data_IF_596007416569
#
_entry.id   IF_596007416569
#
_cell.length_a   1.000
_cell.length_b   1.000
_cell.length_c   1.000
_cell.angle_alpha   90.00
_cell.angle_beta   90.00
_cell.angle_gamma   90.00
#
_symmetry.space_group_name_H-M   'P 1'
#
loop_
_entity.id
_entity.type
_entity.pdbx_description
1 polymer ?
#
# COMPACT_ATOMS: atom_id res chain seq x y z
N UNK A 1 -23.70 -23.76 74.28
CA UNK A 1 -22.87 -23.54 74.44
C UNK A 1 -21.81 -23.79 73.12
N UNK A 2 -21.17 -22.98 72.58
CA UNK A 2 -19.87 -23.32 71.55
C UNK A 2 -19.61 -24.40 70.42
N UNK A 3 -19.83 -24.34 68.91
CA UNK A 3 -19.11 -23.50 68.57
C UNK A 3 -19.68 -23.63 66.58
N UNK A 4 -19.13 -22.36 66.08
CA UNK A 4 -19.27 -22.37 64.56
C UNK A 4 -18.28 -23.31 64.12
N UNK A 5 -18.92 -23.51 62.99
CA UNK A 5 -18.15 -23.47 62.05
C UNK A 5 -19.20 -22.98 60.48
N UNK A 6 -19.07 -22.10 59.87
CA UNK A 6 -19.74 -21.50 58.62
C UNK A 6 -18.74 -22.21 57.35
N UNK A 7 -18.98 -23.02 56.84
CA UNK A 7 -17.87 -23.45 56.04
C UNK A 7 -19.09 -23.10 54.39
N UNK A 8 -18.29 -21.82 53.84
CA UNK A 8 -18.24 -21.16 52.07
C UNK A 8 -18.25 -22.68 51.42
N UNK A 9 -19.74 -22.92 50.57
CA UNK A 9 -19.35 -23.52 49.47
C UNK A 9 -19.14 -22.23 48.58
N UNK A 10 -17.67 -22.02 47.96
CA UNK A 10 -17.42 -20.97 46.91
C UNK A 10 -17.13 -22.77 46.16
N UNK A 11 -17.25 -23.60 45.54
CA UNK A 11 -16.52 -24.43 44.34
C UNK A 11 -16.90 -25.00 43.26
N UNK A 12 -17.51 -24.08 42.21
CA UNK A 12 -18.02 -24.22 40.87
C UNK A 12 -17.87 -22.99 40.03
N UNK A 13 -16.90 -22.22 39.89
CA UNK A 13 -16.52 -21.25 38.89
C UNK A 13 -15.24 -21.47 38.40
N UNK A 14 -14.83 -22.16 38.12
CA UNK A 14 -13.12 -22.91 37.59
C UNK A 14 -13.61 -23.65 36.24
N UNK A 15 -14.83 -22.77 35.73
CA UNK A 15 -14.87 -23.82 34.29
C UNK A 15 -13.83 -23.09 33.23
N UNK A 16 -12.95 -24.24 33.22
CA UNK A 16 -12.09 -24.53 31.71
C UNK A 16 -11.88 -23.42 31.02
N UNK A 17 -10.77 -22.34 31.54
CA UNK A 17 -9.77 -21.49 30.60
C UNK A 17 -8.56 -22.30 30.23
N UNK A 18 -9.08 -23.81 29.46
CA UNK A 18 -8.15 -24.14 28.71
C UNK A 18 -7.75 -22.91 28.06
N UNK A 19 -6.58 -22.87 27.97
CA UNK A 19 -5.87 -21.83 27.15
C UNK A 19 -5.49 -23.42 25.88
N UNK A 20 -6.09 -22.95 24.39
CA UNK A 20 -5.29 -23.57 23.55
C UNK A 20 -3.80 -23.39 23.55
N UNK A 21 -3.05 -23.58 24.16
CA UNK A 21 -1.53 -23.86 24.17
C UNK A 21 -1.39 -24.29 22.59
N UNK A 22 -1.24 -23.42 21.59
CA UNK A 22 -0.84 -23.93 20.11
C UNK A 22 0.41 -24.61 20.28
N UNK A 23 0.82 -26.59 19.98
CA UNK A 23 1.58 -26.65 20.38
C UNK A 23 2.75 -26.38 19.26
N UNK A 24 3.53 -25.50 19.57
CA UNK A 24 4.91 -25.75 19.07
C UNK A 24 6.01 -26.55 19.40
N UNK A 25 6.32 -26.86 18.05
CA UNK A 25 7.46 -28.31 18.14
C UNK A 25 8.68 -27.56 17.87
N UNK A 26 9.41 -26.99 18.21
CA UNK A 26 10.52 -25.98 17.83
C UNK A 26 10.51 -24.91 17.98
N UNK A 27 11.97 -23.75 17.47
CA UNK A 27 11.85 -22.59 17.92
C UNK A 27 11.07 -21.65 16.43
N UNK A 28 10.23 -20.70 16.57
CA UNK A 28 9.94 -20.35 15.08
C UNK A 28 11.44 -20.01 14.07
N UNK A 29 11.10 -20.24 13.16
CA UNK A 29 11.71 -20.17 11.80
C UNK A 29 12.29 -19.03 11.67
N UNK A 30 13.76 -18.68 11.59
CA UNK A 30 13.97 -17.44 11.17
C UNK A 30 14.35 -17.46 10.02
N UNK A 31 13.44 -16.58 9.07
CA UNK A 31 13.30 -16.81 7.60
C UNK A 31 13.18 -15.30 6.71
N UNK A 32 13.08 -15.64 5.49
CA UNK A 32 12.64 -14.94 4.24
C UNK A 32 11.36 -15.40 3.36
N UNK A 33 10.60 -14.77 2.76
CA UNK A 33 9.75 -15.27 2.42
C UNK A 33 9.58 -14.34 0.68
N UNK A 34 9.96 -14.85 -0.31
CA UNK A 34 9.80 -15.12 -1.59
C UNK A 34 8.24 -15.24 -2.78
N UNK A 35 7.54 -14.56 -2.97
CA UNK A 35 6.17 -14.79 -3.59
C UNK A 35 6.28 -14.09 -4.90
N UNK A 36 6.17 -15.11 -5.80
CA UNK A 36 6.06 -14.60 -7.00
C UNK A 36 4.97 -14.81 -7.49
N UNK A 37 4.16 -13.66 -8.06
CA UNK A 37 2.56 -13.81 -8.82
C UNK A 37 2.51 -13.86 -10.03
N UNK A 38 2.41 -15.41 -10.35
CA UNK A 38 1.88 -15.34 -12.27
C UNK A 38 0.16 -14.58 -12.67
N UNK A 39 0.46 -14.63 -14.13
CA UNK A 39 -0.58 -13.78 -14.58
C UNK A 39 -2.05 -14.30 -14.36
N UNK A 40 -2.36 -15.61 -13.97
CA UNK A 40 -3.12 -16.68 -13.61
C UNK A 40 -3.92 -16.09 -12.06
N UNK A 41 -2.86 -15.36 -11.26
CA UNK A 41 -3.21 -15.29 -9.93
C UNK A 41 -2.56 -16.45 -8.76
N UNK A 42 -1.80 -17.11 -9.46
CA UNK A 42 -1.06 -18.01 -8.59
C UNK A 42 -0.04 -18.02 -7.89
N UNK A 43 0.45 -18.36 -7.28
CA UNK A 43 1.69 -18.04 -6.62
C UNK A 43 2.68 -18.96 -6.43
N UNK A 44 4.19 -18.80 -6.82
CA UNK A 44 5.24 -19.56 -6.38
C UNK A 44 5.70 -18.89 -4.96
N UNK A 45 5.85 -19.78 -4.10
CA UNK A 45 5.99 -19.49 -2.50
C UNK A 45 7.67 -19.81 -2.28
N UNK A 46 8.89 -19.19 -1.85
CA UNK A 46 9.58 -19.80 -1.53
C UNK A 46 10.20 -19.35 -0.03
N UNK A 47 10.34 -19.70 1.07
CA UNK A 47 10.78 -20.00 2.17
C UNK A 47 12.13 -20.10 2.32
N UNK A 48 13.01 -19.31 2.47
CA UNK A 48 14.92 -19.01 2.87
C UNK A 48 14.83 -18.72 4.44
N UNK A 49 14.64 -20.17 5.10
CA UNK A 49 15.15 -20.94 6.31
C UNK A 49 16.23 -20.64 6.74
N UNK A 50 17.34 -19.82 7.81
CA UNK A 50 18.37 -19.79 8.08
C UNK A 50 18.67 -20.88 8.33
N UNK A 51 19.83 -21.11 8.47
CA UNK A 51 20.84 -22.13 9.04
C UNK A 51 20.63 -22.35 10.52
N UNK A 52 20.68 -22.91 11.06
CA UNK A 52 20.56 -23.60 12.90
C UNK A 52 20.67 -24.82 13.19
N UNK A 53 21.92 -24.70 14.19
CA UNK A 53 21.70 -26.39 14.86
C UNK A 53 20.94 -26.58 15.77
N UNK A 54 19.66 -26.27 15.91
CA UNK A 54 18.57 -26.53 16.52
C UNK A 54 17.01 -26.75 15.32
N UNK A 55 16.34 -27.45 15.74
CA UNK A 55 14.81 -27.76 14.61
C UNK A 55 14.18 -26.76 14.79
N UNK A 56 14.12 -25.85 13.92
CA UNK A 56 12.96 -24.97 13.60
C UNK A 56 11.52 -25.00 13.05
N UNK A 57 10.38 -24.58 13.23
CA UNK A 57 8.69 -24.51 13.45
C UNK A 57 8.71 -23.83 12.02
N UNK A 58 8.89 -24.01 11.02
CA UNK A 58 7.73 -23.18 9.89
C UNK A 58 6.56 -23.48 9.54
N UNK A 59 5.84 -22.22 10.06
CA UNK A 59 4.55 -22.21 9.56
C UNK A 59 4.42 -22.01 7.72
N UNK A 60 3.48 -22.96 7.14
CA UNK A 60 3.10 -21.89 5.59
C UNK A 60 2.32 -21.14 5.73
N UNK A 61 2.00 -19.98 4.70
CA UNK A 61 1.17 -19.40 4.01
C UNK A 61 0.07 -20.16 4.04
N UNK A 62 -0.56 -20.67 3.57
CA UNK A 62 -1.73 -21.68 3.27
C UNK A 62 -1.54 -23.05 3.53
N UNK A 63 -2.97 -24.27 4.02
CA UNK A 63 -2.69 -25.63 3.86
C UNK A 63 -3.30 -25.92 2.31
N UNK A 64 -3.43 -24.99 1.74
CA UNK A 64 -4.00 -25.80 0.39
C UNK A 64 -2.85 -25.38 -0.79
N UNK A 65 -1.60 -26.01 -0.57
CA UNK A 65 -0.12 -25.67 -1.37
C UNK A 65 -0.77 -27.20 -2.23
N UNK A 66 0.92 -27.00 -3.40
CA UNK A 66 0.99 -28.54 -3.88
C UNK A 66 2.47 -28.20 -4.37
N UNK A 67 3.12 -29.17 -4.69
CA UNK A 67 4.56 -29.07 -5.53
C UNK A 67 5.37 -28.77 -4.58
N UNK A 68 5.13 -29.05 -2.86
CA UNK A 68 5.86 -29.28 -1.97
C UNK A 68 7.70 -29.90 -2.36
N UNK A 69 8.48 -28.81 -2.35
CA UNK A 69 10.13 -29.54 -1.63
C UNK A 69 10.54 -28.34 -0.75
N UNK A 70 11.30 -29.27 -0.37
CA UNK A 70 12.38 -29.10 1.23
C UNK A 70 13.71 -29.11 0.76
N UNK A 71 14.85 -28.30 0.51
CA UNK A 71 15.87 -28.82 0.11
C UNK A 71 16.75 -27.51 0.74
N UNK A 72 18.08 -27.95 0.81
CA UNK A 72 19.66 -27.15 1.12
C UNK A 72 19.84 -26.24 0.33
N UNK A 73 20.25 -25.08 0.26
CA UNK A 73 20.23 -24.38 -0.65
C UNK A 73 21.91 -24.75 -2.09
N UNK A 74 21.98 -25.52 -1.47
CA UNK A 74 23.30 -26.51 -2.36
C UNK A 74 22.32 -27.80 -3.32
N UNK A 75 20.98 -28.11 -2.94
CA UNK A 75 20.24 -28.91 -4.05
C UNK A 75 20.04 -30.34 -3.63
N UNK A 76 20.91 -30.30 -2.01
CA UNK A 76 20.66 -31.59 -0.98
C UNK A 76 19.33 -31.66 -0.85
N UNK A 77 18.99 -33.19 -0.28
CA UNK A 77 17.77 -32.89 0.53
C UNK A 77 18.27 -32.12 2.02
N UNK A 78 16.92 -31.41 2.89
CA UNK A 78 16.78 -31.01 4.33
C UNK A 78 16.00 -32.37 4.60
N UNK A 79 16.49 -32.40 6.12
CA UNK A 79 15.43 -32.97 7.00
C UNK A 79 14.29 -32.56 7.55
N UNK A 80 13.05 -32.95 7.18
CA UNK A 80 11.67 -31.99 7.76
C UNK A 80 10.71 -33.39 8.15
N UNK A 81 10.13 -32.70 9.25
CA UNK A 81 8.69 -33.63 9.61
C UNK A 81 7.30 -32.64 9.45
N UNK A 82 6.26 -33.15 8.83
CA UNK A 82 5.23 -32.10 8.64
C UNK A 82 4.41 -32.42 10.34
N UNK A 83 3.82 -31.23 10.42
CA UNK A 83 3.60 -31.06 11.73
C UNK A 83 1.92 -30.74 11.64
N UNK A 84 0.92 -31.05 12.54
CA UNK A 84 -0.18 -31.14 12.56
C UNK A 84 -0.84 -29.73 12.84
N UNK A 85 -2.20 -29.22 13.19
CA UNK A 85 -2.62 -28.19 13.65
C UNK A 85 -3.20 -27.40 12.50
N UNK A 86 -3.86 -26.19 13.04
CA UNK A 86 -5.01 -25.76 12.34
C UNK A 86 -4.42 -25.10 11.00
N UNK A 87 -3.37 -24.94 10.87
CA UNK A 87 -2.04 -24.58 9.91
C UNK A 87 -1.16 -25.94 9.34
N UNK A 88 -0.67 -26.30 8.09
CA UNK A 88 0.51 -26.71 8.26
C UNK A 88 1.26 -26.02 8.40
N UNK A 89 2.50 -27.00 9.10
CA UNK A 89 3.86 -26.34 9.87
C UNK A 89 4.60 -27.19 9.26
N UNK A 90 6.01 -27.12 9.26
CA UNK A 90 6.88 -28.26 9.07
C UNK A 90 7.81 -27.79 10.12
N UNK A 91 8.17 -29.00 10.84
CA UNK A 91 9.26 -28.67 11.35
C UNK A 91 11.13 -29.16 10.65
N UNK A 92 11.57 -28.34 10.37
CA UNK A 92 12.47 -28.34 9.79
C UNK A 92 13.79 -28.92 10.60
N UNK A 93 14.79 -30.23 10.49
CA UNK A 93 15.66 -30.57 11.34
C UNK A 93 16.98 -29.80 10.75
N UNK A 94 18.20 -29.39 12.15
CA UNK A 94 19.39 -28.67 12.01
C UNK A 94 19.99 -29.22 10.58
N UNK A 95 20.50 -28.26 10.48
CA UNK A 95 20.63 -28.23 9.32
C UNK A 95 22.58 -26.67 8.88
N UNK A 96 23.53 -27.20 8.47
CA UNK A 96 24.92 -26.27 8.58
C UNK A 96 24.06 -25.49 6.80
N UNK A 97 23.38 -25.30 6.53
CA UNK A 97 23.21 -24.70 5.44
C UNK A 97 22.05 -23.99 5.16
N UNK A 98 21.28 -23.06 4.64
CA UNK A 98 19.92 -22.63 4.85
C UNK A 98 18.93 -23.82 4.12
N UNK A 99 18.06 -23.72 4.50
CA UNK A 99 17.27 -24.60 3.94
C UNK A 99 15.65 -23.74 2.87
N UNK A 100 15.31 -23.99 2.08
CA UNK A 100 14.37 -23.77 1.01
C UNK A 100 13.11 -24.49 1.07
N UNK A 101 12.08 -24.04 1.52
CA UNK A 101 10.95 -24.53 1.29
C UNK A 101 10.37 -23.81 0.24
N UNK A 102 9.71 -24.55 -1.10
CA UNK A 102 8.83 -24.18 -2.06
C UNK A 102 7.90 -24.72 -2.37
N UNK A 103 6.68 -24.21 -2.63
CA UNK A 103 5.42 -24.25 -2.99
C UNK A 103 4.77 -23.73 -3.56
N UNK A 104 3.19 -24.11 -4.62
CA UNK A 104 2.61 -23.80 -5.18
C UNK A 104 1.57 -23.45 -4.69
N UNK A 105 1.16 -21.60 -5.01
CA UNK A 105 -0.20 -21.89 -4.18
C UNK A 105 -1.40 -21.20 -5.73
N UNK A 106 -2.26 -22.06 -5.88
CA UNK A 106 -3.97 -21.76 -6.81
C UNK A 106 -4.36 -20.50 -6.22
N UNK A 107 -5.18 -19.47 -7.07
CA UNK A 107 -5.63 -18.50 -7.58
C UNK A 107 -5.57 -17.54 -5.40
N UNK A 108 -4.28 -17.59 -5.13
CA UNK A 108 -3.90 -16.47 -4.11
C UNK A 108 -5.00 -15.13 -4.01
N UNK A 109 -4.97 -14.83 -5.21
CA UNK A 109 -5.19 -13.76 -5.79
C UNK A 109 -6.46 -13.72 -6.29
N UNK A 110 -7.49 -12.68 -6.18
CA UNK A 110 -8.90 -12.74 -6.40
C UNK A 110 -9.46 -11.34 -7.46
N UNK A 111 -9.47 -11.86 -8.92
CA UNK A 111 -10.00 -10.53 -9.66
C UNK A 111 -11.28 -10.39 -9.46
N UNK A 112 -11.44 -8.93 -8.87
CA UNK A 112 -12.43 -8.20 -8.61
C UNK A 112 -12.55 -6.65 -9.22
N UNK A 113 -13.24 -6.60 -10.50
CA UNK A 113 -13.60 -5.35 -11.04
C UNK A 113 -12.27 -4.82 -11.98
N UNK A 114 -11.94 -5.66 -12.00
CA UNK A 114 -10.41 -5.56 -13.00
C UNK A 114 -9.14 -5.41 -12.41
N UNK A 115 -9.17 -5.64 -10.90
CA UNK A 115 -8.62 -5.89 -9.85
C UNK A 115 -7.84 -6.91 -8.75
N UNK A 116 -6.63 -7.22 -9.35
CA UNK A 116 -6.35 -9.06 -8.36
C UNK A 116 -6.38 -8.11 -6.73
N UNK A 117 -6.63 -9.08 -6.22
CA UNK A 117 -6.69 -8.81 -4.31
C UNK A 117 -5.98 -9.67 -3.68
N UNK A 118 -5.00 -9.37 -2.76
CA UNK A 118 -4.95 -10.25 -1.37
C UNK A 118 -4.65 -10.06 -0.20
N UNK A 119 -5.20 -10.37 0.47
CA UNK A 119 -5.58 -9.91 1.93
C UNK A 119 -4.25 -11.14 2.89
N UNK A 120 -2.87 -10.45 2.83
CA UNK A 120 -2.06 -11.14 2.96
C UNK A 120 -1.56 -10.97 4.38
N UNK A 121 -1.65 -11.75 5.24
CA UNK A 121 -1.00 -11.90 6.43
C UNK A 121 -0.29 -13.20 6.88
N UNK A 122 1.36 -12.79 7.35
CA UNK A 122 2.43 -13.25 7.61
C UNK A 122 3.37 -12.63 8.22
N UNK A 123 3.90 -13.42 9.29
CA UNK A 123 4.70 -12.54 10.21
C UNK A 123 6.38 -12.28 9.61
N UNK A 124 6.95 -13.11 9.07
CA UNK A 124 8.10 -12.93 8.01
C UNK A 124 8.13 -11.94 6.92
N UNK A 125 9.26 -11.46 7.13
CA UNK A 125 9.42 -10.25 5.80
C UNK A 125 9.51 -10.96 4.52
N UNK A 126 8.93 -10.59 3.79
CA UNK A 126 8.03 -11.16 2.43
C UNK A 126 8.61 -9.59 1.38
N UNK A 127 8.95 -10.46 0.34
CA UNK A 127 8.99 -9.99 -0.78
C UNK A 127 8.17 -10.39 -1.86
N UNK A 128 7.31 -9.69 -2.55
CA UNK A 128 6.42 -9.89 -3.69
C UNK A 128 6.75 -9.66 -5.26
N UNK A 129 7.17 -10.24 -5.71
CA UNK A 129 7.54 -9.70 -7.37
C UNK A 129 5.96 -10.52 -8.14
N UNK A 130 5.10 -9.27 -8.45
CA UNK A 130 4.00 -9.19 -9.73
C UNK A 130 4.36 -9.97 -10.78
N UNK A 131 3.22 -9.53 -11.19
CA UNK A 131 3.19 -10.06 -13.35
C UNK A 131 4.00 -8.93 -14.14
N UNK A 132 4.76 -8.84 -14.84
CA UNK A 132 5.61 -7.91 -15.24
C UNK A 132 4.30 -7.10 -15.93
N UNK A 133 3.42 -7.85 -16.53
CA UNK A 133 2.51 -6.49 -17.25
C UNK A 133 2.01 -5.62 -15.99
N UNK A 134 2.17 -5.23 -14.43
CA UNK A 134 1.78 -4.63 -13.74
C UNK A 134 2.54 -3.52 -13.42
N UNK A 135 2.05 -1.94 -13.69
CA UNK A 135 2.85 -0.91 -13.29
C UNK A 135 2.64 -0.45 -11.97
N UNK A 136 1.94 -0.42 -11.55
CA UNK A 136 1.07 0.36 -10.18
C UNK A 136 0.44 -1.23 -9.08
N UNK A 137 1.11 -0.91 -8.14
CA UNK A 137 0.43 -2.08 -7.08
C UNK A 137 -0.03 -0.71 -5.87
N UNK A 138 -1.55 -1.23 -5.41
CA UNK A 138 -1.97 -0.76 -4.30
C UNK A 138 -1.76 -1.35 -3.05
N UNK A 139 -0.70 -0.80 -1.95
CA UNK A 139 -0.71 -1.68 -0.40
C UNK A 139 -1.35 -0.87 0.35
N UNK A 140 -2.65 -1.34 0.98
CA UNK A 140 -3.58 -0.65 2.16
C UNK A 140 -4.25 0.69 1.45
N UNK A 141 -4.63 0.49 0.20
CA UNK A 141 -4.90 1.55 -0.73
C UNK A 141 -4.06 2.55 -1.23
N UNK A 142 -3.19 3.01 -0.78
CA UNK A 142 -1.51 3.54 -0.59
C UNK A 142 -1.09 3.07 -2.16
N UNK A 143 -1.13 3.83 -3.37
CA UNK A 143 -0.21 3.36 -4.82
C UNK A 143 0.63 3.22 -4.95
N UNK A 144 1.77 2.39 -5.17
CA UNK A 144 3.39 2.26 -5.96
C UNK A 144 3.66 2.14 -6.94
N UNK A 145 3.57 2.87 -7.62
CA UNK A 145 4.42 2.49 -9.04
C UNK A 145 5.87 1.90 -8.90
N UNK A 146 5.78 0.77 -9.79
CA UNK A 146 6.40 -0.11 -9.85
C UNK A 146 7.69 -0.09 -11.27
N UNK A 147 7.56 0.37 -12.40
CA UNK A 147 8.03 0.73 -13.38
C UNK A 147 9.24 -0.69 -13.42
N UNK A 148 10.82 0.25 -12.96
CA UNK A 148 11.82 -0.38 -12.98
C UNK A 148 12.13 -1.60 -12.25
N UNK A 149 11.15 -1.71 -10.72
CA UNK A 149 11.08 -2.63 -9.98
C UNK A 149 10.13 -3.54 -9.96
N UNK A 150 10.82 -4.80 -9.63
CA UNK A 150 9.77 -5.70 -10.21
C UNK A 150 8.48 -6.47 -9.54
N UNK A 151 8.62 -5.66 -7.98
CA UNK A 151 7.52 -5.76 -7.23
C UNK A 151 7.94 -5.10 -5.85
N UNK A 152 7.74 -5.39 -4.42
CA UNK A 152 8.07 -4.73 -2.84
C UNK A 152 8.45 -5.98 -2.05
N UNK A 153 8.76 -5.19 -0.86
CA UNK A 153 9.24 -5.84 0.11
C UNK A 153 8.38 -5.28 1.17
N UNK A 154 7.97 -5.75 2.52
CA UNK A 154 6.98 -5.77 3.64
C UNK A 154 8.00 -6.82 4.50
N UNK A 155 8.03 -5.83 6.13
CA UNK A 155 8.77 -6.74 6.94
C UNK A 155 7.61 -6.81 8.22
N UNK A 156 7.12 -8.25 8.74
CA UNK A 156 6.28 -7.97 9.65
C UNK A 156 4.96 -7.89 8.90
N UNK A 157 3.82 -8.51 8.10
CA UNK A 157 3.06 -7.99 7.16
C UNK A 157 1.88 -8.57 7.48
N UNK A 158 1.31 -7.48 7.50
CA UNK A 158 -0.58 -7.74 7.34
C UNK A 158 -0.68 -6.78 5.99
N UNK A 159 -0.44 -6.81 4.87
CA UNK A 159 -0.94 -6.29 3.77
C UNK A 159 -2.22 -6.38 3.10
N UNK A 160 -3.02 -5.76 2.73
CA UNK A 160 -4.17 -5.86 1.90
C UNK A 160 -2.99 -5.59 -0.06
N UNK A 161 -3.04 -6.15 -0.43
CA UNK A 161 -2.65 -5.90 -1.96
C UNK A 161 -3.70 -6.08 -3.04
N UNK A 162 -3.66 -4.81 -3.93
CA UNK A 162 -4.35 -4.87 -5.09
C UNK A 162 -3.51 -4.36 -5.91
N UNK A 163 -3.80 -5.11 -7.00
CA UNK A 163 -3.35 -4.37 -8.33
C UNK A 163 -4.04 -4.96 -9.61
N UNK A 164 -3.68 -4.32 -10.53
CA UNK A 164 -4.42 -4.41 -11.78
C UNK A 164 -3.52 -4.87 -13.32
N UNK A 165 -3.52 -5.96 -13.98
CA UNK A 165 -2.78 -5.71 -15.23
C UNK A 165 -3.39 -4.62 -16.22
N UNK A 166 -1.45 -4.27 -16.58
CA UNK A 166 -1.66 -3.28 -17.70
C UNK A 166 -3.36 -2.12 -18.14
N UNK A 167 -3.27 -1.46 -17.11
CA UNK A 167 -3.97 -0.91 -17.55
C UNK A 167 -4.74 -0.33 -18.97
N UNK A 168 -5.90 0.57 -18.94
CA UNK A 168 -5.96 0.88 -20.71
C UNK A 168 -5.54 2.56 -19.97
N UNK A 169 -4.50 2.76 -20.80
CA UNK A 169 -3.59 3.97 -21.30
C UNK A 169 -4.25 4.68 -22.51
N UNK A 170 -4.83 5.91 -21.92
CA UNK A 170 -5.49 6.85 -22.94
C UNK A 170 -4.29 8.16 -22.94
N UNK A 171 -4.37 8.87 -24.08
CA UNK A 171 -3.68 10.12 -24.09
C UNK A 171 -4.50 11.18 -24.69
N UNK A 172 -5.20 12.03 -24.13
CA UNK A 172 -6.31 13.20 -24.23
C UNK A 172 -5.37 14.68 -24.53
N UNK A 173 -5.88 14.87 -25.62
CA UNK A 173 -4.95 16.30 -25.84
C UNK A 173 -5.78 17.70 -25.60
N UNK A 174 -5.53 18.55 -25.38
CA UNK A 174 -6.19 19.71 -24.48
C UNK A 174 -4.92 20.78 -25.42
N UNK A 175 -6.24 21.58 -26.06
CA UNK A 175 -6.04 23.01 -26.39
C UNK A 175 -6.23 24.00 -25.95
N UNK A 176 -5.14 24.63 -25.36
CA UNK A 176 -4.91 25.60 -24.21
C UNK A 176 -4.31 27.34 -24.86
N UNK A 177 -4.31 28.48 -25.41
CA UNK A 177 -3.63 29.39 -25.91
C UNK A 177 -2.80 29.60 -27.05
N UNK A 178 -3.22 28.53 -28.04
CA UNK A 178 -2.80 27.79 -29.16
C UNK A 178 -1.41 26.63 -29.12
N UNK A 179 -1.86 26.23 -27.81
CA UNK A 179 -0.30 25.12 -27.07
C UNK A 179 -1.85 24.36 -27.21
N UNK A 180 -1.08 23.12 -27.59
CA UNK A 180 -1.65 21.51 -27.23
C UNK A 180 -1.28 20.60 -26.50
N UNK A 181 -1.69 19.96 -24.79
CA UNK A 181 -1.11 19.56 -24.26
C UNK A 181 -1.47 18.45 -24.30
N UNK A 182 -0.89 17.57 -23.79
CA UNK A 182 -1.47 16.03 -23.39
C UNK A 182 -1.36 15.56 -22.03
N UNK A 183 -2.36 14.99 -21.83
CA UNK A 183 -2.88 14.25 -20.51
C UNK A 183 -3.30 13.01 -20.98
N UNK A 184 -2.37 12.25 -20.05
CA UNK A 184 -2.38 10.63 -20.11
C UNK A 184 -3.29 10.48 -18.96
N UNK A 185 -3.80 8.98 -18.94
CA UNK A 185 -5.14 8.95 -18.32
C UNK A 185 -4.80 7.28 -18.27
N UNK A 186 -4.54 6.29 -17.24
CA UNK A 186 -4.37 5.10 -17.18
C UNK A 186 -5.35 4.46 -16.06
N UNK A 187 -5.95 4.14 -16.22
CA UNK A 187 -7.80 3.43 -15.47
C UNK A 187 -7.67 1.95 -15.85
N UNK A 188 -8.33 1.34 -15.34
CA UNK A 188 -9.19 0.23 -15.13
C UNK A 188 -10.49 -0.29 -15.81
N UNK A 189 -10.94 0.89 -15.96
CA UNK A 189 -12.20 1.23 -16.37
C UNK A 189 -12.41 2.29 -17.52
N UNK A 190 -13.56 2.14 -17.64
CA UNK A 190 -13.97 3.68 -18.83
C UNK A 190 -14.42 4.83 -18.02
N UNK A 191 -13.68 5.97 -18.97
CA UNK A 191 -13.78 7.47 -18.64
C UNK A 191 -14.48 8.50 -19.62
N UNK A 192 -14.80 9.32 -19.62
CA UNK A 192 -14.98 10.25 -20.50
C UNK A 192 -14.23 11.04 -20.87
N UNK A 193 -14.29 11.84 -21.79
CA UNK A 193 -12.83 13.15 -22.32
C UNK A 193 -13.11 13.94 -21.24
N UNK A 194 -11.75 14.34 -21.15
CA UNK A 194 -11.37 15.23 -20.40
C UNK A 194 -11.80 16.81 -20.74
N UNK A 195 -12.21 17.75 -20.03
CA UNK A 195 -12.94 19.18 -20.10
C UNK A 195 -12.21 19.98 -18.97
N UNK A 196 -11.44 21.13 -19.67
CA UNK A 196 -10.80 22.47 -18.97
C UNK A 196 -11.70 23.25 -18.96
N UNK A 197 -11.85 23.43 -17.89
CA UNK A 197 -11.93 25.21 -17.70
C UNK A 197 -10.61 25.99 -16.64
N UNK A 198 -10.40 27.04 -17.07
CA UNK A 198 -9.16 27.56 -17.30
C UNK A 198 -9.66 28.60 -16.12
N UNK A 199 -11.31 29.30 -16.08
CA UNK A 199 -11.46 29.94 -15.59
C UNK A 199 -11.75 29.33 -13.61
N UNK A 200 -12.07 28.34 -13.65
CA UNK A 200 -11.85 28.15 -12.63
C UNK A 200 -10.72 26.88 -11.80
N UNK A 201 -9.70 26.91 -13.06
CA UNK A 201 -8.49 26.04 -12.43
C UNK A 201 -8.71 24.66 -12.37
N UNK A 202 -9.89 24.07 -13.28
CA UNK A 202 -10.25 22.87 -13.05
C UNK A 202 -10.17 21.55 -14.53
N UNK A 203 -9.76 20.25 -13.98
CA UNK A 203 -10.51 19.41 -15.17
C UNK A 203 -11.13 18.33 -14.57
N UNK A 204 -12.22 18.47 -15.56
CA UNK A 204 -13.34 17.56 -15.22
C UNK A 204 -13.43 16.06 -16.31
N UNK A 205 -13.70 14.93 -15.85
CA UNK A 205 -13.85 14.07 -16.65
C UNK A 205 -15.08 12.86 -15.85
N UNK A 206 -15.64 12.02 -16.50
CA UNK A 206 -16.50 11.63 -15.71
C UNK A 206 -16.04 9.70 -16.01
N UNK A 207 -16.43 9.01 -14.43
CA UNK A 207 -16.03 7.76 -14.12
C UNK A 207 -17.31 6.85 -14.37
N UNK A 208 -17.65 5.99 -15.29
CA UNK A 208 -18.51 5.04 -15.59
C UNK A 208 -18.54 3.88 -14.76
N UNK A 209 -17.47 3.54 -14.19
CA UNK A 209 -17.61 1.96 -13.39
C UNK A 209 -17.22 2.06 -11.83
N UNK A 210 -17.38 1.56 -11.32
CA UNK A 210 -16.92 1.49 -9.90
C UNK A 210 -15.93 1.01 -9.27
N UNK A 211 -15.69 1.67 -7.92
CA UNK A 211 -14.13 1.02 -7.78
C UNK A 211 -12.86 1.43 -9.05
N UNK A 212 -13.23 2.70 -8.79
CA UNK A 212 -12.22 2.71 -10.43
C UNK A 212 -11.04 3.22 -9.92
N UNK A 213 -10.02 2.55 -10.47
CA UNK A 213 -8.48 3.41 -10.30
C UNK A 213 -8.25 4.45 -11.66
N UNK A 214 -7.60 5.60 -11.25
CA UNK A 214 -7.21 6.29 -11.91
C UNK A 214 -5.51 7.30 -11.68
N UNK A 215 -5.28 7.45 -12.25
CA UNK A 215 -3.95 7.73 -12.62
C UNK A 215 -3.94 8.95 -13.99
N UNK A 216 -3.55 10.23 -13.67
CA UNK A 216 -3.62 11.30 -14.30
C UNK A 216 -1.68 12.03 -14.39
N UNK A 217 -1.75 12.37 -15.76
CA UNK A 217 -0.47 12.83 -15.79
C UNK A 217 -0.62 13.84 -16.95
N UNK A 218 -0.57 15.14 -15.53
CA UNK A 218 -0.86 16.78 -16.32
C UNK A 218 0.33 17.06 -15.78
N UNK A 219 0.36 18.17 -17.25
CA UNK A 219 1.22 19.20 -17.60
C UNK A 219 0.47 20.32 -16.48
N UNK A 220 1.75 20.54 -15.44
CA UNK A 220 2.15 21.88 -15.02
C UNK A 220 1.20 22.95 -15.28
N UNK A 221 1.68 23.25 -16.66
CA UNK A 221 1.27 24.66 -16.96
C UNK A 221 -0.34 24.50 -17.15
N UNK A 222 -1.51 23.38 -17.27
CA UNK A 222 -2.86 23.47 -17.50
C UNK A 222 -3.34 23.95 -15.75
N UNK A 223 -2.82 23.00 -14.98
CA UNK A 223 -3.09 23.69 -13.66
C UNK A 223 -2.16 23.96 -12.49
N UNK A 224 -2.91 24.77 -11.57
CA UNK A 224 -1.10 24.73 -10.67
C UNK A 224 -1.69 23.87 -9.57
N UNK A 225 -0.23 23.72 -9.15
CA UNK A 225 -0.53 22.80 -7.28
C UNK A 225 -0.51 23.17 -6.45
N UNK A 226 -1.28 22.97 -5.05
CA UNK A 226 -1.42 21.25 -5.09
C UNK A 226 -2.58 21.00 -5.98
N UNK A 227 -3.49 19.95 -5.38
CA UNK A 227 -4.00 19.33 -6.53
C UNK A 227 -5.48 18.79 -5.07
N UNK A 228 -6.44 19.18 -5.47
CA UNK A 228 -7.74 18.74 -5.11
C UNK A 228 -9.08 17.62 -5.99
N UNK A 229 -8.97 16.69 -5.45
CA UNK A 229 -9.47 15.67 -6.42
C UNK A 229 -11.20 15.85 -5.88
N UNK A 230 -12.21 16.06 -6.44
CA UNK A 230 -13.46 15.43 -6.03
C UNK A 230 -14.26 14.48 -6.95
N UNK A 231 -15.29 13.51 -6.30
CA UNK A 231 -16.18 12.77 -6.48
C UNK A 231 -17.63 13.39 -6.49
N UNK A 232 -18.28 13.51 -7.64
CA UNK A 232 -19.70 13.84 -7.09
C UNK A 232 -19.40 15.10 -6.21
N UNK A 233 -18.70 16.34 -5.93
CA UNK A 233 -18.56 17.47 -5.59
C UNK A 233 -17.94 16.74 -3.77
N UNK A 234 -17.54 15.66 -3.65
CA UNK A 234 -17.40 15.20 -2.11
C UNK A 234 -15.72 14.98 -2.36
N UNK A 235 -14.34 15.57 -1.83
CA UNK A 235 -13.43 15.00 -1.62
C UNK A 235 -12.90 13.87 -1.46
N UNK A 236 -12.06 13.41 -2.67
CA UNK A 236 -11.62 11.65 -2.06
C UNK A 236 -9.84 11.97 -1.94
N UNK A 237 -9.64 10.87 -1.20
CA UNK A 237 -7.93 10.58 -0.93
C UNK A 237 -7.24 10.79 -2.41
N UNK A 238 -6.06 11.28 -2.38
CA UNK A 238 -5.43 11.92 -3.87
C UNK A 238 -4.00 11.27 -3.25
N UNK A 239 -2.82 10.82 -4.32
CA UNK A 239 -2.05 10.63 -4.48
C UNK A 239 -0.91 11.39 -5.18
N UNK A 240 -0.24 12.37 -4.97
CA UNK A 240 0.83 12.80 -6.11
C UNK A 240 2.23 12.28 -5.95
N UNK A 241 2.49 12.04 -7.10
CA UNK A 241 4.10 11.70 -7.46
C UNK A 241 4.60 12.81 -8.64
N UNK A 242 5.98 12.83 -8.22
CA UNK A 242 6.47 14.13 -8.93
C UNK A 242 7.80 13.48 -9.31
N UNK A 243 7.67 12.97 -10.63
CA UNK A 243 8.42 12.20 -11.56
C UNK A 243 9.19 13.03 -12.31
N UNK A 244 8.79 14.35 -12.37
CA UNK A 244 9.39 15.19 -14.27
C UNK A 244 8.90 16.77 -13.66
N UNK A 245 9.47 17.13 -13.90
CA UNK A 245 9.69 19.09 -13.42
C UNK A 245 8.35 19.39 -13.87
N UNK A 246 7.89 19.34 -15.18
CA UNK A 246 7.20 19.66 -15.87
C UNK A 246 5.49 19.13 -15.71
N UNK A 247 5.56 17.89 -15.27
CA UNK A 247 4.34 17.15 -15.05
C UNK A 247 3.80 16.57 -13.65
N UNK A 248 3.12 16.78 -13.25
CA UNK A 248 2.00 15.49 -12.08
C UNK A 248 1.64 14.70 -12.48
N UNK A 249 1.81 13.32 -12.02
CA UNK A 249 1.02 12.39 -11.62
C UNK A 249 0.21 11.99 -10.59
N UNK A 250 -0.84 11.74 -10.45
CA UNK A 250 -2.07 12.55 -9.64
C UNK A 250 -2.97 10.94 -9.74
N UNK A 251 -2.75 9.92 -8.89
CA UNK A 251 -3.56 9.28 -8.62
C UNK A 251 -4.56 9.16 -7.73
N UNK A 252 -5.96 8.71 -7.51
CA UNK A 252 -7.06 8.22 -6.67
C UNK A 252 -7.84 7.26 -7.29
N UNK A 253 -8.89 6.90 -6.33
CA UNK A 253 -9.91 5.78 -6.04
C UNK A 253 -10.79 6.59 -6.59
N UNK A 254 -12.23 5.95 -7.05
CA UNK A 254 -13.31 6.51 -7.09
C UNK A 254 -14.72 5.10 -6.50
N UNK A 255 -14.77 5.40 -5.39
CA UNK A 255 -15.59 4.47 -4.71
C UNK A 255 -17.18 4.55 -5.74
N UNK A 256 -17.92 5.39 -6.26
CA UNK A 256 -19.22 5.12 -7.27
C UNK A 256 -19.12 5.89 -8.92
N UNK A 257 -19.79 5.41 -9.42
CA UNK A 257 -19.71 6.40 -10.69
C UNK A 257 -19.65 7.93 -10.62
N UNK A 258 -19.54 8.63 -11.94
CA UNK A 258 -19.82 9.84 -11.24
C UNK A 258 -18.74 11.05 -12.05
N UNK A 259 -18.98 12.41 -12.01
CA UNK A 259 -18.31 13.51 -11.96
C UNK A 259 -16.77 13.03 -11.42
N UNK A 260 -15.49 13.35 -11.51
CA UNK A 260 -14.58 14.05 -11.03
C UNK A 260 -14.17 15.19 -11.59
N UNK A 261 -13.67 16.17 -10.54
CA UNK A 261 -12.91 17.35 -10.85
C UNK A 261 -11.72 17.40 -10.06
N UNK A 262 -10.76 17.81 -10.85
CA UNK A 262 -9.75 17.68 -10.45
C UNK A 262 -9.35 19.70 -10.23
N UNK A 263 -9.03 20.00 -9.09
CA UNK A 263 -8.99 21.64 -8.94
C UNK A 263 -7.82 21.96 -8.50
N UNK A 264 -6.97 22.81 -9.23
CA UNK A 264 -5.90 23.49 -8.93
C UNK A 264 -5.76 24.47 -7.76
N UNK A 265 -5.34 23.83 -7.02
CA UNK A 265 -5.24 24.94 -5.81
C UNK A 265 -4.01 25.90 -5.39
N UNK A 266 -4.32 27.47 -5.34
CA UNK A 266 -3.10 28.43 -5.45
C UNK A 266 -2.91 28.46 -3.57
N UNK A 267 -2.02 27.89 -3.18
CA UNK A 267 -1.83 28.17 -1.92
C UNK A 267 -1.29 30.05 -1.91
N UNK A 268 -2.11 30.93 -1.93
CA UNK A 268 -1.58 32.52 -1.83
C UNK A 268 -1.28 31.99 -0.36
N UNK A 269 -0.04 32.92 0.01
CA UNK A 269 0.38 32.87 1.57
C UNK A 269 -0.50 34.16 2.34
N UNK A 270 -1.29 33.84 3.59
CA UNK A 270 -1.91 34.84 3.72
C UNK A 270 -1.58 36.02 4.32
N UNK A 271 -0.04 36.09 3.97
CA UNK A 271 0.13 37.65 3.83
C UNK A 271 0.76 38.26 2.42
N UNK A 272 -0.24 38.92 2.31
CA UNK A 272 0.64 39.42 0.81
C UNK A 272 2.02 40.10 0.80
N UNK A 273 3.22 40.17 0.50
CA UNK A 273 4.22 40.41 0.67
C UNK A 273 4.22 41.83 0.75
N UNK A 274 3.36 42.70 0.40
CA UNK A 274 3.31 43.76 0.43
C UNK A 274 2.75 44.45 2.20
N UNK A 275 1.72 43.83 2.38
CA UNK A 275 1.82 43.98 4.27
C UNK A 275 2.86 44.08 5.19
N UNK A 276 3.97 42.20 4.47
CA UNK A 276 4.88 42.30 5.56
C UNK A 276 5.83 43.55 5.44
N UNK A 277 5.93 43.65 4.15
CA UNK A 277 6.44 45.11 3.25
C UNK A 277 6.78 46.28 3.68
N UNK A 278 5.54 46.82 3.92
CA UNK A 278 4.48 48.17 5.28
C UNK A 278 4.94 48.19 6.28
N UNK A 279 4.73 46.63 6.73
CA UNK A 279 5.01 46.34 8.09
C UNK A 279 6.19 47.16 8.59
N UNK A 280 7.37 46.38 8.42
CA UNK A 280 8.63 46.44 8.14
C UNK A 280 9.22 47.79 7.95
N UNK A 281 8.27 48.38 6.70
CA UNK A 281 9.01 49.78 6.98
C UNK A 281 8.70 50.64 7.60
N UNK A 282 6.92 50.50 8.39
CA UNK A 282 6.66 50.99 9.50
C UNK A 282 7.87 51.06 10.47
N UNK A 283 7.95 49.73 10.98
CA UNK A 283 8.87 49.03 11.93
C UNK A 283 9.74 49.96 11.82
N UNK A 284 10.57 49.99 10.80
CA UNK A 284 11.98 51.09 10.58
C UNK A 284 11.38 52.30 10.93
N UNK A 285 10.60 52.94 9.99
CA UNK A 285 10.02 54.64 10.73
C UNK A 285 9.92 54.72 12.30
N UNK A 286 9.26 53.63 13.00
CA UNK A 286 8.67 54.28 14.33
C UNK A 286 10.40 53.83 15.14
N UNK A 287 11.15 52.88 14.86
CA UNK A 287 12.38 52.73 15.68
C UNK A 287 13.56 53.92 14.89
N UNK A 288 13.19 54.85 14.19
CA UNK A 288 13.98 55.82 13.58
C UNK A 288 13.12 57.50 14.51
N UNK A 289 11.90 57.13 14.57
CA UNK A 289 11.33 58.38 15.22
C UNK A 289 11.52 58.45 16.73
N UNK A 290 11.62 56.54 17.69
CA UNK A 290 11.96 56.52 18.58
C UNK A 290 12.91 57.36 18.83
N UNK A 291 14.28 57.07 18.14
CA UNK A 291 15.51 57.39 18.54
C UNK A 291 15.91 59.32 18.34
N UNK A 292 14.50 59.61 17.75
CA UNK A 292 14.63 60.85 17.77
C UNK A 292 13.95 61.73 18.59
N UNK A 293 13.10 60.85 19.58
CA UNK A 293 12.59 61.65 20.42
C UNK A 293 13.85 61.49 21.96
N UNK A 294 14.65 61.04 21.96
CA UNK A 294 16.07 61.59 23.56
C UNK A 294 16.06 62.42 23.11
N UNK A 295 15.73 63.86 23.84
CA UNK A 295 15.65 65.11 23.65
C UNK A 295 15.17 65.13 24.99
N UNK A 296 16.11 65.60 26.01
CA UNK A 296 16.05 66.47 27.53
C UNK A 296 15.69 65.12 28.70
#
# INVERSE_FOLDING_TARGET
MKQIVFALVIISLLSSMAFAQEISFGKPAIQTVKIEIDEKGNAHVTHIVEKSSSSQQLELISSNFTNLSVRDEKGGSAEYAETGGDKTSLLILPSQNKVLVEYDLENVVAEKNGFWKWDYRYVASTSFFLPNSTDTVFVNSNPILLREVDGIRCHGCQVKLEYGMKSLEQTQKITWEGKIFDVIISTNGKISKVKLDQANKMLSLDVMEKDQYVTLVIPKELLWNPYEVFLNDKKIPTHEFYQTEDMVWLNFKTNSTGKVDIVGVSVVPEFPFAAVLVLGAAMIIAAKLSGKLSLH
#
